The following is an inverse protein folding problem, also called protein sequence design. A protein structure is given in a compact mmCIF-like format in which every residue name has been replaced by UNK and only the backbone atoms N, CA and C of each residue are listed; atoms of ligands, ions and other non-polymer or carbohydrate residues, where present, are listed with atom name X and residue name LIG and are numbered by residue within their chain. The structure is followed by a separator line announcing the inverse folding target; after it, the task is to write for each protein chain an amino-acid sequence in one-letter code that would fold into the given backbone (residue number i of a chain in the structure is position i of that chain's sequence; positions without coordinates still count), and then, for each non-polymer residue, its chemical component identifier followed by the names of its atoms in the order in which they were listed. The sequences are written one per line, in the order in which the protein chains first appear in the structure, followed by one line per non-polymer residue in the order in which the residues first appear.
data_IF_924190751668
#
_entry.id   IF_924190751668
#
_cell.length_a   1.000
_cell.length_b   1.000
_cell.length_c   1.000
_cell.angle_alpha   90.00
_cell.angle_beta   90.00
_cell.angle_gamma   90.00
#
_symmetry.space_group_name_H-M   'P 1'
#
loop_
_entity.id
_entity.type
_entity.pdbx_description
1 polymer ?
#
# COMPACT_ATOMS: atom_id res chain seq x y z
N UNK A 1 4.46 19.44 -2.57
CA UNK A 1 3.21 18.12 -2.07
C UNK A 1 4.61 17.02 -2.34
N UNK A 2 4.46 16.03 -1.11
CA UNK A 2 5.49 15.44 -0.71
C UNK A 2 5.66 14.16 -1.98
N UNK A 3 6.87 13.75 -2.20
CA UNK A 3 7.17 12.57 -3.02
C UNK A 3 6.37 10.97 -2.11
N UNK A 4 5.98 11.07 -1.57
CA UNK A 4 5.73 9.45 -0.76
C UNK A 4 4.07 9.43 -1.19
N UNK A 5 3.62 8.53 -1.71
CA UNK A 5 2.37 7.83 -2.05
C UNK A 5 2.13 6.49 -1.01
N UNK A 6 0.99 6.30 -0.17
CA UNK A 6 0.42 4.91 0.52
C UNK A 6 -0.91 4.59 -0.13
N UNK A 7 -0.71 3.08 -0.42
CA UNK A 7 -1.65 2.63 -1.01
C UNK A 7 -2.58 2.32 0.24
N UNK A 8 -3.50 2.92 0.95
CA UNK A 8 -4.00 2.76 2.03
C UNK A 8 -5.23 2.22 2.14
N UNK A 9 -5.33 1.15 3.94
CA UNK A 9 -6.66 0.44 3.75
C UNK A 9 -7.23 1.32 5.10
N UNK A 10 -7.97 1.92 5.78
CA UNK A 10 -8.75 2.69 6.92
C UNK A 10 -8.61 1.68 7.91
N UNK A 11 -9.60 0.31 7.81
CA UNK A 11 -9.96 -0.81 7.98
C UNK A 11 -8.57 -1.41 8.55
N UNK A 12 -7.64 -1.40 8.54
CA UNK A 12 -6.46 -2.09 8.73
C UNK A 12 -5.11 -1.82 9.84
N UNK A 13 -5.27 -2.18 10.94
CA UNK A 13 -4.19 -1.08 11.95
C UNK A 13 -2.74 -1.60 11.44
N UNK A 14 -2.31 -1.89 10.76
CA UNK A 14 -1.00 -1.84 10.12
C UNK A 14 -0.99 -0.91 9.62
N UNK A 15 -1.85 -0.36 8.37
CA UNK A 15 -1.85 0.51 7.35
C UNK A 15 -2.41 1.58 7.90
N UNK A 16 -3.33 1.99 9.53
CA UNK A 16 -2.98 3.38 10.04
C UNK A 16 -1.80 3.72 10.87
N UNK A 17 -0.99 2.75 11.02
CA UNK A 17 0.61 3.01 12.22
C UNK A 17 0.98 3.48 11.13
N UNK A 18 1.34 2.91 9.50
CA UNK A 18 2.66 3.18 8.50
C UNK A 18 2.10 4.76 8.11
N UNK A 19 0.38 5.23 8.02
CA UNK A 19 0.25 6.44 7.91
C UNK A 19 1.18 7.23 8.69
N UNK A 20 0.15 7.24 10.50
CA UNK A 20 0.74 8.00 10.75
C UNK A 20 2.23 8.25 11.20
N UNK A 21 3.19 6.97 10.72
CA UNK A 21 4.80 7.25 11.11
C UNK A 21 4.97 8.07 9.28
N UNK A 22 4.39 7.89 8.74
CA UNK A 22 4.86 9.35 7.64
C UNK A 22 4.30 10.36 8.16
N UNK A 23 3.35 11.00 8.79
CA UNK A 23 3.01 12.21 9.22
C UNK A 23 3.41 12.69 9.98
N UNK A 24 3.89 11.41 11.37
CA UNK A 24 5.10 11.85 12.16
C UNK A 24 6.48 12.40 11.92
N UNK A 25 7.10 12.26 10.69
CA UNK A 25 8.09 13.07 9.90
C UNK A 25 7.92 14.23 9.54
N UNK A 26 6.35 14.94 9.26
CA UNK A 26 6.27 16.43 9.18
C UNK A 26 6.08 16.50 7.27
N UNK A 27 5.70 15.06 7.05
CA UNK A 27 5.14 14.73 5.57
C UNK A 27 3.68 14.62 5.85
N UNK A 28 3.17 14.95 4.72
CA UNK A 28 1.91 14.51 3.85
C UNK A 28 1.67 14.11 2.72
N UNK A 29 1.59 12.88 3.06
CA UNK A 29 1.88 11.57 1.63
C UNK A 29 0.24 11.71 0.96
N UNK A 30 0.57 11.34 -0.11
CA UNK A 30 -0.28 11.28 -1.52
C UNK A 30 -1.57 9.64 -0.80
N UNK A 31 -2.28 9.72 -0.58
CA UNK A 31 -3.55 8.86 0.37
C UNK A 31 -4.11 8.33 -1.07
N UNK A 32 -4.27 6.87 -1.26
CA UNK A 32 -4.49 6.06 -2.68
C UNK A 32 -5.46 4.63 -1.50
N UNK A 33 -6.53 4.77 -1.76
CA UNK A 33 -7.78 4.06 -0.72
C UNK A 33 -7.81 2.59 -2.22
N UNK A 34 -6.13 1.86 -2.27
CA UNK A 34 -6.63 0.98 -2.88
C UNK A 34 -7.31 -0.16 -3.22
N UNK A 35 -8.40 -0.05 -2.36
CA UNK A 35 -9.84 -1.03 -2.53
C UNK A 35 -10.62 -0.16 -3.05
N UNK A 36 -10.71 1.26 -3.30
CA UNK A 36 -11.85 1.58 -3.93
C UNK A 36 -11.29 2.24 -5.31
N UNK A 37 -9.71 2.73 -5.10
CA UNK A 37 -9.28 3.22 -6.54
C UNK A 37 -7.75 1.96 -6.97
N UNK A 38 -7.98 1.10 -7.08
CA UNK A 38 -6.86 0.37 -7.37
C UNK A 38 -5.84 0.70 -8.43
N UNK A 39 -4.64 0.42 -8.13
CA UNK A 39 -3.60 0.61 -9.01
C UNK A 39 -4.20 0.20 -10.75
N UNK A 40 -3.45 0.72 -11.69
CA UNK A 40 -3.62 0.01 -12.91
C UNK A 40 -2.16 -1.27 -12.98
N UNK A 41 -2.57 -1.83 -13.61
CA UNK A 41 -1.47 -3.06 -13.88
C UNK A 41 -0.21 -2.72 -14.26
N UNK A 42 0.24 -1.66 -14.98
CA UNK A 42 1.87 -1.25 -14.76
C UNK A 42 2.03 -0.29 -14.00
N UNK A 43 1.45 0.27 -12.95
CA UNK A 43 1.63 0.78 -11.96
C UNK A 43 2.28 -0.60 -10.45
N UNK A 44 0.95 -1.69 -10.95
CA UNK A 44 1.11 -3.12 -9.83
C UNK A 44 2.47 -3.33 -10.02
N UNK A 45 2.61 -3.97 -11.19
CA UNK A 45 4.06 -4.02 -11.85
C UNK A 45 5.26 -3.78 -11.14
N UNK A 46 5.33 -2.44 -11.26
CA UNK A 46 6.23 -1.20 -11.09
C UNK A 46 6.44 -1.67 -9.46
N UNK A 47 5.07 -1.46 -9.05
CA UNK A 47 5.43 -1.38 -7.18
C UNK A 47 5.86 -2.99 -6.81
N UNK A 48 5.57 -3.77 -7.33
CA UNK A 48 6.13 -5.36 -7.04
C UNK A 48 7.84 -5.47 -7.23
N UNK A 49 7.94 -4.86 -7.98
CA UNK A 49 9.50 -4.67 -9.21
C UNK A 49 10.11 -4.21 -8.01
N UNK A 50 10.00 -3.30 -7.12
CA UNK A 50 10.47 -2.21 -6.07
C UNK A 50 10.52 -2.88 -5.00
N UNK A 51 9.40 -3.63 -4.77
CA UNK A 51 9.44 -4.49 -3.32
C UNK A 51 10.65 -4.80 -3.42
N UNK A 52 10.83 -5.86 -4.32
CA UNK A 52 12.09 -7.14 -4.78
C UNK A 52 11.39 -8.46 -4.40
N UNK A 53 10.10 -8.51 -3.95
CA UNK A 53 9.52 -9.43 -3.64
C UNK A 53 8.50 -10.20 -4.98
N UNK A 54 8.68 -11.70 -5.27
CA UNK A 54 8.21 -12.60 -6.41
C UNK A 54 6.36 -12.39 -6.01
N UNK A 55 5.81 -11.75 -7.08
CA UNK A 55 3.59 -11.49 -6.72
C UNK A 55 3.47 -12.46 -5.89
N UNK A 56 3.36 -13.69 -5.99
CA UNK A 56 2.38 -14.45 -4.72
C UNK A 56 3.22 -14.02 -3.42
N UNK A 57 4.19 -13.26 -3.04
CA UNK A 57 4.61 -12.65 -1.74
C UNK A 57 3.75 -11.63 -1.23
N UNK A 58 3.18 -10.57 -2.19
CA UNK A 58 2.56 -9.90 -2.09
C UNK A 58 0.58 -9.67 -2.34
N UNK A 59 0.73 -10.65 -2.32
CA UNK A 59 -0.92 -12.14 -2.00
C UNK A 59 -1.58 -11.55 -0.28
N UNK A 60 -2.22 -11.05 -0.04
CA UNK A 60 -2.67 -11.13 0.84
C UNK A 60 -3.14 -12.38 1.24
N UNK A 61 -3.07 -13.69 3.04
CA UNK A 61 -3.72 -14.77 2.71
C UNK A 61 -4.71 -14.24 3.45
N UNK A 62 -4.63 -13.85 5.02
CA UNK A 62 -6.17 -13.65 6.04
C UNK A 62 -6.92 -13.14 5.25
N UNK A 63 -8.39 -13.91 5.49
CA UNK A 63 -9.13 -12.99 5.48
C UNK A 63 -9.73 -12.55 3.61
N UNK A 64 -9.14 -13.72 2.75
CA UNK A 64 -9.13 -13.83 1.33
C UNK A 64 -9.66 -15.46 0.89
N UNK A 65 -10.03 -15.21 0.10
CA UNK A 65 -10.30 -16.98 -0.54
C UNK A 65 -8.78 -17.85 -0.83
N UNK A 66 -7.46 -17.12 -0.92
CA UNK A 66 -6.30 -17.68 -0.60
C UNK A 66 -5.77 -17.83 0.82
N UNK A 67 -5.72 -19.23 1.18
CA UNK A 67 -5.10 -19.75 2.31
C UNK A 67 -3.54 -20.18 2.02
#
# INVERSE_FOLDING_TARGET
MSDITIYHNPACGTSRNALALIRDTGEEPTVVEYLETPPDRATLERLIADLGLPVRGVLRRKGTPYD
#
